data_IF_630770905927
#
_entry.id   IF_630770905927
#
_cell.length_a   1.000
_cell.length_b   1.000
_cell.length_c   1.000
_cell.angle_alpha   90.00
_cell.angle_beta   90.00
_cell.angle_gamma   90.00
#
_symmetry.space_group_name_H-M   'P 1'
#
loop_
_entity.id
_entity.type
_entity.pdbx_description
1 polymer ?
#
# COMPACT_ATOMS: atom_id res chain seq x y z
N UNK A 1 15.73 -40.58 -0.36
CA UNK A 1 14.93 -40.78 0.37
C UNK A 1 13.06 -41.05 0.18
N UNK A 2 12.82 -39.57 -0.14
CA UNK A 2 11.21 -39.79 -0.78
C UNK A 2 11.00 -40.59 -2.22
N UNK A 3 11.56 -40.56 -3.01
CA UNK A 3 11.49 -41.86 -4.03
C UNK A 3 11.72 -43.45 -3.51
N UNK A 4 12.65 -43.33 -2.65
CA UNK A 4 12.84 -44.80 -1.90
C UNK A 4 11.87 -45.26 -1.10
N UNK A 5 11.58 -44.11 0.12
CA UNK A 5 11.20 -44.87 0.87
C UNK A 5 9.85 -43.88 1.40
N UNK A 6 8.58 -43.67 0.60
CA UNK A 6 7.82 -42.17 0.86
C UNK A 6 6.84 -42.87 1.85
N UNK A 7 6.99 -43.89 2.91
CA UNK A 7 5.85 -43.55 3.84
C UNK A 7 6.82 -43.46 4.99
N UNK A 8 8.10 -42.81 4.95
CA UNK A 8 9.19 -43.08 5.98
C UNK A 8 9.00 -41.64 6.74
N UNK A 9 9.45 -41.28 8.04
CA UNK A 9 9.28 -39.79 8.26
C UNK A 9 10.33 -39.03 7.67
N UNK A 10 11.70 -39.74 6.32
CA UNK A 10 12.67 -38.92 6.09
C UNK A 10 12.01 -38.28 5.05
N UNK A 11 10.38 -38.96 4.15
CA UNK A 11 10.36 -38.84 2.86
C UNK A 11 10.09 -36.99 3.26
N UNK A 12 8.96 -36.53 3.76
CA UNK A 12 8.58 -35.29 4.16
C UNK A 12 10.11 -34.43 4.31
N UNK A 13 10.87 -34.85 5.24
CA UNK A 13 11.55 -34.15 5.50
C UNK A 13 12.96 -33.92 4.05
N UNK A 14 13.13 -34.46 3.66
CA UNK A 14 13.76 -34.35 1.87
C UNK A 14 13.08 -33.55 0.83
N UNK A 15 11.71 -33.91 0.92
CA UNK A 15 11.34 -33.25 0.00
C UNK A 15 11.26 -31.47 0.46
N UNK A 16 11.14 -31.26 1.57
CA UNK A 16 11.23 -29.71 1.82
C UNK A 16 12.75 -29.51 1.76
N UNK A 17 13.79 -29.89 1.96
CA UNK A 17 15.31 -29.77 2.25
C UNK A 17 15.42 -29.47 0.50
N UNK A 18 15.18 -30.33 -0.41
CA UNK A 18 15.15 -29.78 -1.65
C UNK A 18 14.49 -28.92 -1.71
N UNK A 19 13.41 -28.41 -1.68
CA UNK A 19 12.17 -27.01 -1.91
C UNK A 19 14.16 -25.95 -1.36
N UNK A 20 14.36 -25.87 -0.31
CA UNK A 20 15.21 -25.23 0.73
C UNK A 20 16.20 -24.90 -0.08
N UNK A 21 16.93 -25.98 -0.55
CA UNK A 21 18.22 -25.94 -1.57
C UNK A 21 18.02 -25.48 -2.55
N UNK A 22 16.92 -25.06 -3.80
CA UNK A 22 16.64 -24.52 -4.41
C UNK A 22 16.32 -23.37 -4.12
N UNK A 23 15.86 -22.43 -2.85
CA UNK A 23 15.96 -21.29 -2.38
C UNK A 23 16.99 -20.68 -2.21
N UNK A 24 17.91 -21.39 -1.51
CA UNK A 24 18.83 -20.56 -1.23
C UNK A 24 20.01 -20.24 -2.45
N UNK A 25 19.52 -20.76 -3.37
CA UNK A 25 20.65 -20.48 -4.63
C UNK A 25 19.72 -19.87 -5.42
N UNK A 26 18.64 -19.00 -5.42
CA UNK A 26 18.07 -18.15 -6.41
C UNK A 26 17.29 -18.71 -7.05
N UNK A 27 17.47 -20.22 -7.38
CA UNK A 27 15.89 -20.89 -8.15
C UNK A 27 14.89 -20.89 -7.79
N UNK A 28 14.09 -19.81 -7.49
CA UNK A 28 12.42 -19.39 -6.83
C UNK A 28 11.71 -20.29 -7.19
N UNK A 29 11.72 -20.64 -8.59
CA UNK A 29 10.51 -20.92 -9.87
C UNK A 29 10.44 -22.25 -8.92
N UNK A 30 11.59 -23.04 -9.16
CA UNK A 30 12.04 -24.81 -8.74
C UNK A 30 11.91 -24.57 -7.25
N UNK A 31 11.72 -23.89 -6.60
CA UNK A 31 11.60 -23.74 -5.14
C UNK A 31 10.09 -23.35 -4.87
N UNK A 32 8.93 -22.86 -5.41
CA UNK A 32 8.10 -22.91 -5.43
C UNK A 32 7.27 -24.01 -5.99
N UNK A 33 7.53 -24.53 -6.65
CA UNK A 33 7.02 -25.84 -7.23
C UNK A 33 7.42 -26.99 -6.16
N UNK A 34 8.33 -27.01 -6.13
CA UNK A 34 8.73 -28.50 -4.45
C UNK A 34 7.80 -27.52 -3.67
N UNK A 35 7.90 -26.65 -2.98
CA UNK A 35 7.12 -26.27 -2.17
C UNK A 35 5.34 -26.23 -1.73
N UNK A 36 4.98 -26.09 -3.23
CA UNK A 36 4.03 -26.46 -3.55
C UNK A 36 3.05 -27.81 -3.46
N UNK A 37 4.21 -28.98 -4.19
CA UNK A 37 4.60 -30.07 -4.17
C UNK A 37 4.11 -30.88 -2.63
N UNK A 38 5.18 -29.86 -2.12
CA UNK A 38 5.09 -30.52 -0.02
C UNK A 38 4.12 -30.35 0.30
N UNK A 39 3.53 -29.17 0.19
CA UNK A 39 2.31 -28.45 1.01
C UNK A 39 0.97 -29.97 0.06
N UNK A 40 1.15 -30.12 -0.47
CA UNK A 40 -0.25 -30.96 -1.25
C UNK A 40 -0.12 -32.40 -1.21
N UNK A 41 1.32 -32.91 -0.89
CA UNK A 41 1.15 -34.44 -0.67
C UNK A 41 1.86 -34.26 1.05
N UNK A 42 1.97 -33.76 2.17
CA UNK A 42 2.52 -33.36 3.33
C UNK A 42 1.24 -32.85 3.84
N UNK A 43 0.12 -32.09 3.97
CA UNK A 43 -0.80 -31.21 4.77
C UNK A 43 -0.54 -31.57 5.99
N UNK A 44 -0.55 -32.16 7.00
CA UNK A 44 -0.25 -32.68 8.15
C UNK A 44 1.19 -32.90 8.62
N UNK A 45 1.76 -32.42 7.80
CA UNK A 45 3.40 -32.34 8.31
C UNK A 45 3.44 -31.13 9.66
N UNK A 46 4.31 -31.47 10.36
CA UNK A 46 4.68 -30.72 11.38
C UNK A 46 5.15 -29.06 10.83
N UNK A 47 5.70 -29.35 9.49
CA UNK A 47 6.76 -27.95 9.06
C UNK A 47 6.01 -27.92 7.99
N UNK A 48 4.57 -27.40 8.00
CA UNK A 48 3.96 -27.08 6.66
C UNK A 48 3.74 -25.44 7.15
N UNK A 49 4.00 -25.18 8.52
CA UNK A 49 3.82 -23.74 9.20
C UNK A 49 5.27 -22.79 7.97
N UNK A 50 6.18 -23.59 8.41
CA UNK A 50 7.25 -23.15 7.32
C UNK A 50 7.54 -23.65 5.99
N UNK A 51 6.85 -24.44 5.11
CA UNK A 51 7.01 -24.21 4.16
C UNK A 51 5.93 -23.76 3.57
N UNK A 52 5.08 -22.94 4.13
CA UNK A 52 3.77 -21.68 3.63
C UNK A 52 4.75 -20.65 3.74
N UNK A 53 5.85 -20.72 5.06
CA UNK A 53 6.93 -19.25 4.73
C UNK A 53 7.37 -19.21 3.98
N UNK A 54 8.39 -20.61 3.50
CA UNK A 54 9.59 -20.30 2.89
C UNK A 54 8.96 -19.64 1.19
N UNK A 55 7.14 -20.74 0.96
CA UNK A 55 6.76 -20.25 -0.12
C UNK A 55 6.51 -18.93 -0.24
N UNK A 56 5.85 -18.08 0.80
CA UNK A 56 5.65 -16.57 0.63
C UNK A 56 6.98 -16.01 0.62
N UNK A 57 8.09 -16.16 0.98
CA UNK A 57 9.92 -15.51 0.72
C UNK A 57 9.98 -15.82 -0.60
N UNK A 58 9.78 -17.13 -1.47
CA UNK A 58 10.16 -16.82 -2.80
C UNK A 58 9.72 -16.13 -3.86
N UNK A 59 8.05 -16.10 -3.17
CA UNK A 59 7.64 -14.96 -4.21
C UNK A 59 7.93 -13.74 -3.79
N UNK A 60 8.23 -13.19 -2.38
CA UNK A 60 8.70 -12.32 -1.87
C UNK A 60 10.19 -11.70 -2.57
N UNK A 61 11.13 -12.78 -2.67
CA UNK A 61 12.41 -12.13 -3.01
C UNK A 61 11.90 -11.69 -4.70
N UNK A 62 11.17 -12.65 -5.24
CA UNK A 62 11.06 -12.17 -7.05
C UNK A 62 10.47 -10.52 -7.61
N UNK A 63 10.87 -9.69 -5.88
CA UNK A 63 9.80 -8.62 -6.36
C UNK A 63 11.67 -7.57 -6.66
N UNK A 64 11.38 -6.94 -7.90
CA UNK A 64 12.19 -5.84 -8.13
C UNK A 64 12.33 -4.73 -8.18
N UNK A 65 10.48 -4.24 -8.39
CA UNK A 65 10.24 -2.87 -7.94
C UNK A 65 8.59 -2.26 -7.74
N UNK A 66 8.23 -1.62 -7.27
CA UNK A 66 6.86 -0.96 -7.68
C UNK A 66 6.64 -0.73 -8.75
N UNK A 67 6.68 -0.77 -9.73
CA UNK A 67 6.85 -0.12 -11.33
C UNK A 67 6.15 -1.82 -12.26
N UNK A 68 6.93 -2.86 -11.85
CA UNK A 68 6.57 -3.96 -12.14
C UNK A 68 5.04 -4.61 -12.07
N UNK A 69 4.94 -5.59 -12.31
CA UNK A 69 3.51 -6.79 -11.83
C UNK A 69 4.42 -7.01 -10.37
N UNK A 70 2.70 -6.65 -9.56
CA UNK A 70 2.10 -7.05 -8.25
C UNK A 70 2.14 -8.54 -7.84
N UNK A 71 1.58 -9.31 -9.24
CA UNK A 71 1.62 -10.62 -8.64
C UNK A 71 2.05 -11.87 -7.84
N UNK A 72 3.33 -11.90 -7.70
CA UNK A 72 4.45 -11.85 -6.76
C UNK A 72 4.20 -11.43 -5.21
N UNK A 73 4.06 -10.36 -5.76
CA UNK A 73 3.40 -9.78 -4.40
C UNK A 73 2.31 -10.25 -4.10
N UNK A 74 0.96 -10.33 -4.06
CA UNK A 74 0.23 -10.46 -3.96
C UNK A 74 0.11 -11.83 -3.16
N UNK A 75 0.92 -12.64 -4.40
CA UNK A 75 0.86 -14.21 -3.89
C UNK A 75 1.64 -14.38 -2.48
N UNK A 76 2.76 -14.06 -2.21
CA UNK A 76 3.43 -13.60 -1.38
C UNK A 76 2.91 -13.06 0.07
N UNK A 77 2.12 -12.07 -0.21
CA UNK A 77 1.25 -11.52 1.28
C UNK A 77 -0.10 -12.80 1.50
N UNK A 78 -0.31 -13.76 0.92
CA UNK A 78 -1.77 -14.58 0.87
C UNK A 78 -1.15 -15.98 1.50
N UNK A 79 -0.01 -16.09 0.82
CA UNK A 79 0.92 -17.30 2.20
C UNK A 79 1.32 -16.48 3.20
N UNK A 80 1.62 -15.18 3.31
CA UNK A 80 2.18 -14.67 4.81
C UNK A 80 0.94 -14.60 5.81
N UNK A 81 -0.22 -14.51 5.16
CA UNK A 81 -1.31 -14.14 5.64
C UNK A 81 -1.84 -15.29 6.08
N UNK A 82 -1.85 -16.58 5.57
CA UNK A 82 -2.09 -17.72 5.73
C UNK A 82 -1.20 -18.58 6.98
N UNK A 83 0.06 -17.87 7.22
CA UNK A 83 1.21 -18.55 8.19
C UNK A 83 0.27 -17.79 9.35
N UNK A 84 -0.08 -16.18 9.65
CA UNK A 84 -0.37 -15.60 10.77
C UNK A 84 -1.68 -16.29 10.82
N UNK A 85 -2.72 -16.41 10.00
CA UNK A 85 -4.46 -16.88 10.39
C UNK A 85 -4.14 -18.77 11.05
N UNK A 86 -3.23 -19.10 10.56
CA UNK A 86 -3.10 -20.35 10.76
C UNK A 86 -2.44 -21.42 11.89
N UNK A 87 -1.03 -20.24 11.85
CA UNK A 87 0.23 -21.10 12.99
C UNK A 87 0.61 -19.36 13.74
N UNK A 88 -0.30 -18.94 15.14
CA UNK A 88 -0.26 -17.15 15.19
C UNK A 88 1.03 -17.42 16.21
N UNK A 89 1.13 -18.82 17.01
CA UNK A 89 2.23 -18.62 18.02
C UNK A 89 3.66 -18.97 17.21
N UNK A 90 3.76 -18.78 16.05
CA UNK A 90 5.27 -19.55 15.43
C UNK A 90 5.77 -18.30 15.42
N UNK A 91 7.43 -18.05 15.17
CA UNK A 91 8.48 -17.04 14.98
C UNK A 91 8.10 -16.55 13.64
N UNK A 92 7.93 -17.53 12.50
CA UNK A 92 7.02 -17.46 11.65
C UNK A 92 6.05 -16.61 11.31
N UNK A 93 5.05 -16.85 11.75
CA UNK A 93 3.67 -15.92 11.57
C UNK A 93 4.33 -14.11 12.44
N UNK A 94 5.34 -14.61 13.38
CA UNK A 94 5.75 -13.06 13.95
C UNK A 94 6.67 -12.18 12.91
N UNK A 95 7.38 -12.99 11.89
CA UNK A 95 8.30 -12.41 10.85
C UNK A 95 7.01 -12.12 9.73
N UNK A 96 5.95 -12.84 9.22
CA UNK A 96 5.19 -12.44 8.20
C UNK A 96 4.30 -11.36 8.40
N UNK A 97 4.12 -11.19 9.42
CA UNK A 97 3.70 -9.51 10.15
C UNK A 97 4.28 -8.54 9.27
N UNK A 98 6.20 -8.64 9.78
CA UNK A 98 6.54 -7.50 9.38
C UNK A 98 6.90 -7.69 7.89
N UNK A 99 6.73 -8.74 7.15
CA UNK A 99 6.73 -8.59 5.78
C UNK A 99 5.50 -7.99 5.16
N UNK A 100 4.28 -8.64 5.64
CA UNK A 100 3.54 -7.88 5.47
C UNK A 100 3.37 -6.19 5.33
N UNK A 101 3.74 -5.84 6.56
CA UNK A 101 3.96 -4.33 6.84
C UNK A 101 4.82 -3.76 5.33
N UNK A 102 5.34 -4.31 4.73
CA UNK A 102 6.54 -4.34 3.79
C UNK A 102 6.06 -3.95 2.77
N UNK A 103 5.38 -5.62 2.24
CA UNK A 103 4.22 -5.42 1.15
C UNK A 103 3.00 -4.72 1.27
N UNK A 104 2.77 -4.21 1.52
CA UNK A 104 1.64 -2.61 2.62
C UNK A 104 2.72 -1.94 1.68
N UNK A 105 3.77 -1.39 2.51
CA UNK A 105 4.38 -0.60 1.53
C UNK A 105 4.84 0.17 0.22
N UNK A 106 4.94 -1.15 -0.17
CA UNK A 106 5.25 -1.16 -1.46
C UNK A 106 4.04 -1.15 -2.97
N UNK A 107 2.69 -2.01 -2.13
CA UNK A 107 1.72 -1.48 -3.04
C UNK A 107 1.15 -0.29 -2.56
N UNK A 108 1.30 0.14 -1.86
CA UNK A 108 1.18 1.86 -1.10
C UNK A 108 1.40 2.70 -2.14
N UNK A 109 3.27 2.60 -2.50
CA UNK A 109 3.67 2.79 -3.48
C UNK A 109 3.09 2.86 -4.84
N UNK A 110 2.97 2.04 -5.26
CA UNK A 110 2.49 1.96 -6.54
C UNK A 110 1.31 2.22 -6.56
N UNK A 111 0.21 2.49 -5.63
CA UNK A 111 -1.25 3.23 -5.67
C UNK A 111 -0.85 4.75 -5.84
N UNK A 112 -0.14 5.50 -5.35
CA UNK A 112 0.42 6.47 -5.36
C UNK A 112 1.48 6.97 -6.51
N UNK A 113 1.76 5.89 -6.82
CA UNK A 113 2.35 6.47 -8.26
C UNK A 113 1.20 6.49 -9.24
N UNK A 114 0.43 5.80 -9.79
CA UNK A 114 -0.47 5.64 -9.97
C UNK A 114 -1.45 6.91 -10.44
N UNK A 115 -1.60 7.12 -9.28
CA UNK A 115 -2.54 8.39 -8.78
C UNK A 115 -2.00 9.97 -9.12
N UNK A 116 -0.85 10.25 -8.81
CA UNK A 116 -0.23 11.19 -8.83
C UNK A 116 -0.19 11.16 -10.85
N UNK A 117 0.13 10.16 -11.75
CA UNK A 117 0.14 9.73 -13.02
C UNK A 117 -1.53 10.29 -13.63
N UNK A 118 -2.31 9.89 -12.69
CA UNK A 118 -3.49 10.11 -13.42
C UNK A 118 -4.36 11.68 -12.90
N UNK A 119 -3.13 12.41 -12.16
CA UNK A 119 -3.66 13.83 -11.77
C UNK A 119 -2.87 14.41 -12.99
N UNK A 120 -1.69 14.11 -13.40
CA UNK A 120 -1.25 14.77 -14.56
C UNK A 120 -1.88 14.60 -16.09
N UNK A 121 -2.80 13.62 -15.95
CA UNK A 121 -3.66 13.18 -17.13
C UNK A 121 -4.85 14.10 -16.62
N UNK A 122 -5.09 14.52 -15.86
CA UNK A 122 -6.37 15.59 -15.61
C UNK A 122 -7.56 14.30 -15.44
N UNK A 123 -7.66 12.95 -15.20
CA UNK A 123 -7.65 11.72 -14.89
C UNK A 123 -8.75 12.00 -13.52
N UNK A 124 -9.14 12.66 -13.26
CA UNK A 124 -9.49 13.12 -11.74
C UNK A 124 -10.30 12.21 -10.76
N UNK A 125 -10.99 10.97 -11.34
CA UNK A 125 -11.80 9.90 -10.90
C UNK A 125 -11.26 8.96 -10.56
N UNK A 126 -10.61 8.48 -11.69
CA UNK A 126 -9.25 7.54 -11.14
C UNK A 126 -8.17 7.47 -10.30
N UNK A 127 -7.98 9.24 -10.65
CA UNK A 127 -7.31 9.31 -9.00
C UNK A 127 -7.31 9.37 -8.23
N UNK A 128 -8.80 10.12 -7.81
CA UNK A 128 -9.08 9.59 -6.08
C UNK A 128 -9.62 8.18 -6.13
N UNK A 129 -9.77 7.19 -6.74
CA UNK A 129 -9.99 5.95 -6.29
C UNK A 129 -8.81 4.89 -6.09
N UNK A 130 -7.70 5.88 -6.64
CA UNK A 130 -6.35 5.30 -6.00
C UNK A 130 -5.97 6.07 -4.87
N UNK A 131 -6.36 7.37 -4.76
CA UNK A 131 -5.40 7.83 -3.34
C UNK A 131 -6.74 6.93 -2.24
N UNK A 132 -8.24 6.67 -2.29
CA UNK A 132 -8.75 6.47 -1.79
C UNK A 132 -8.51 4.61 -1.33
N UNK A 133 -8.17 3.94 -2.10
CA UNK A 133 -7.51 2.74 -2.32
C UNK A 133 -6.39 2.61 -0.98
N UNK A 134 -5.64 3.79 -0.79
CA UNK A 134 -4.35 3.90 0.07
C UNK A 134 -5.59 3.53 1.69
N UNK A 135 -6.10 4.80 1.33
CA UNK A 135 -6.51 5.75 2.86
C UNK A 135 -7.14 3.59 3.41
N UNK A 136 -8.06 3.06 2.42
CA UNK A 136 -8.69 1.53 2.50
C UNK A 136 -8.19 0.68 3.02
N UNK A 137 -6.72 0.46 2.42
CA UNK A 137 -6.68 -0.73 2.49
C UNK A 137 -4.87 -1.17 3.47
N UNK A 138 -4.29 0.55 3.24
CA UNK A 138 -3.43 0.46 3.34
C UNK A 138 -2.70 1.98 4.33
N UNK A 139 -3.95 1.97 5.13
CA UNK A 139 -3.72 3.07 6.20
C UNK A 139 -2.73 3.76 6.94
N UNK A 140 -1.47 2.11 7.65
CA UNK A 140 -0.95 2.74 8.19
C UNK A 140 0.99 2.81 7.69
N UNK A 141 0.31 3.35 6.49
CA UNK A 141 1.54 3.05 5.51
C UNK A 141 1.85 4.96 5.11
N UNK A 142 3.49 5.08 5.35
CA UNK A 142 3.56 6.56 4.90
C UNK A 142 3.13 7.27 4.34
N UNK A 143 2.26 6.59 3.34
CA UNK A 143 1.76 7.40 1.90
C UNK A 143 0.39 8.02 2.48
N UNK A 144 -0.61 7.36 3.61
CA UNK A 144 -1.35 8.00 3.60
C UNK A 144 -1.99 9.34 4.04
N UNK A 145 -0.99 10.30 4.77
CA UNK A 145 -0.74 11.42 4.84
C UNK A 145 -0.92 12.54 3.56
N UNK A 146 -0.19 12.15 2.12
CA UNK A 146 0.18 12.46 1.08
C UNK A 146 -1.46 11.65 -0.11
N UNK A 147 -2.17 11.38 0.56
CA UNK A 147 -3.24 10.37 -0.33
C UNK A 147 -4.13 11.33 -0.07
N UNK A 148 -4.43 11.40 1.52
CA UNK A 148 -5.28 12.63 2.32
C UNK A 148 -5.25 13.96 1.33
N UNK A 149 -3.99 14.40 1.93
CA UNK A 149 -3.50 15.76 1.30
C UNK A 149 -3.78 15.82 -0.55
N UNK A 150 -3.59 14.73 -1.82
CA UNK A 150 -3.98 14.42 -2.85
C UNK A 150 -5.49 14.80 -2.96
N UNK A 151 -6.40 13.85 -2.00
CA UNK A 151 -7.48 14.09 -2.11
C UNK A 151 -8.06 15.65 -2.01
N UNK A 152 -7.30 16.36 -0.98
CA UNK A 152 -7.91 17.82 -0.93
C UNK A 152 -8.07 18.88 -2.23
N UNK A 153 -6.72 18.38 -2.54
CA UNK A 153 -6.11 18.59 -4.01
C UNK A 153 -7.43 18.87 -5.09
N UNK A 154 -7.63 17.62 -5.45
CA UNK A 154 -8.60 17.24 -6.29
C UNK A 154 -9.60 17.62 -6.55
N UNK A 155 -10.08 17.44 -4.95
CA UNK A 155 -11.90 17.86 -4.68
C UNK A 155 -11.94 19.68 -4.85
N UNK A 156 -10.83 20.13 -4.50
CA UNK A 156 -10.98 21.59 -4.69
C UNK A 156 -10.89 21.98 -5.81
N UNK A 157 -9.83 21.40 -6.78
CA UNK A 157 -9.69 21.68 -8.43
C UNK A 157 -11.06 21.73 -9.17
N UNK A 158 -11.75 20.20 -8.64
CA UNK A 158 -13.37 20.10 -9.42
C UNK A 158 -14.56 20.66 -9.06
N UNK A 159 -13.83 21.41 -7.71
CA UNK A 159 -14.90 22.34 -7.49
C UNK A 159 -15.87 21.55 -6.05
N UNK A 160 -15.70 20.61 -5.78
CA UNK A 160 -16.37 20.04 -4.78
C UNK A 160 -15.75 20.33 -3.46
N UNK A 161 -16.05 21.39 -2.91
CA UNK A 161 -15.38 22.32 -1.61
C UNK A 161 -15.39 21.57 -0.32
N UNK A 162 -16.62 21.50 -0.16
CA UNK A 162 -17.12 20.76 1.00
C UNK A 162 -16.76 19.17 1.34
N UNK A 163 -16.27 18.14 -0.15
CA UNK A 163 -15.67 17.30 0.19
C UNK A 163 -14.24 17.53 0.59
N UNK A 164 -13.44 18.40 0.23
CA UNK A 164 -12.11 18.97 0.42
C UNK A 164 -11.95 18.81 1.84
N UNK A 165 -13.00 19.85 2.05
CA UNK A 165 -12.51 20.23 3.84
C UNK A 165 -12.73 18.76 4.89
N UNK A 166 -13.61 18.37 3.85
CA UNK A 166 -13.93 17.16 4.80
C UNK A 166 -12.15 16.01 4.99
N UNK A 167 -11.96 15.95 3.83
CA UNK A 167 -10.38 15.71 3.80
C UNK A 167 -9.44 16.58 4.58
N UNK A 168 -9.14 17.63 4.16
CA UNK A 168 -8.55 18.65 5.26
C UNK A 168 -8.44 18.30 6.63
N UNK A 169 -9.90 18.43 7.13
CA UNK A 169 -10.21 18.23 8.45
C UNK A 169 -9.96 16.65 8.93
N UNK A 170 -10.12 15.69 8.53
CA UNK A 170 -9.46 14.40 8.82
C UNK A 170 -7.75 14.39 8.47
N UNK A 171 -7.30 15.17 7.71
CA UNK A 171 -5.38 15.21 7.90
C UNK A 171 -5.27 15.94 8.80
N UNK A 172 -5.88 17.22 9.39
CA UNK A 172 -5.59 18.01 10.32
C UNK A 172 -5.63 17.44 11.97
N UNK A 173 -7.02 16.55 12.10
CA UNK A 173 -7.10 15.43 13.17
C UNK A 173 -6.35 14.35 13.41
N UNK A 174 -6.19 13.63 12.40
CA UNK A 174 -4.88 12.35 12.32
C UNK A 174 -3.53 13.23 12.45
N UNK A 175 -3.17 13.90 11.64
CA UNK A 175 -1.61 14.67 11.56
C UNK A 175 -1.21 15.91 11.65
N UNK A 176 -1.43 16.52 12.40
CA UNK A 176 -1.73 17.65 12.88
C UNK A 176 -0.37 18.72 13.16
N UNK A 177 1.12 17.66 13.01
CA UNK A 177 2.37 18.77 12.77
C UNK A 177 2.70 18.29 11.19
N UNK A 178 2.16 17.25 10.62
CA UNK A 178 2.41 16.89 9.44
C UNK A 178 2.87 18.23 8.22
N UNK A 179 3.66 18.01 6.72
CA UNK A 179 3.81 19.11 6.41
C UNK A 179 2.61 18.76 5.32
N UNK A 180 1.79 17.39 5.16
CA UNK A 180 0.88 17.83 3.99
C UNK A 180 -0.08 18.44 4.65
N UNK A 181 -0.62 18.31 5.72
CA UNK A 181 -1.38 19.29 6.69
C UNK A 181 -0.75 20.80 6.41
N UNK A 182 0.04 21.22 6.56
CA UNK A 182 0.99 22.40 6.10
C UNK A 182 -0.19 23.05 4.63
N UNK A 183 0.35 22.04 3.80
CA UNK A 183 -0.08 22.41 2.54
C UNK A 183 -1.47 22.83 2.15
N UNK A 184 -2.20 21.63 2.84
CA UNK A 184 -3.90 21.34 2.61
C UNK A 184 -4.24 22.77 3.32
N UNK A 185 -4.34 23.34 4.27
CA UNK A 185 -4.04 24.44 4.85
C UNK A 185 -4.33 25.76 3.86
N UNK A 186 -2.93 25.84 3.06
CA UNK A 186 -2.59 26.81 2.48
C UNK A 186 -3.71 27.02 1.06
N UNK A 187 -4.09 25.62 0.47
CA UNK A 187 -4.97 25.76 -0.63
C UNK A 187 -6.27 26.54 -0.06
N UNK A 188 -6.71 26.28 1.31
CA UNK A 188 -8.10 27.06 1.66
C UNK A 188 -7.75 28.43 1.83
N UNK A 189 -6.61 28.95 2.51
CA UNK A 189 -5.99 30.40 2.85
C UNK A 189 -5.76 31.37 1.49
N UNK A 190 -4.91 30.67 0.45
CA UNK A 190 -4.86 31.27 -0.31
C UNK A 190 -6.39 31.92 -1.35
N UNK A 191 -7.50 31.36 -1.64
CA UNK A 191 -8.87 31.51 -2.07
C UNK A 191 -9.45 32.39 -1.06
N UNK A 192 -9.12 32.32 0.39
CA UNK A 192 -9.39 33.53 1.16
C UNK A 192 -8.57 34.67 0.54
N UNK A 193 -7.57 35.12 0.52
CA UNK A 193 -6.84 35.85 0.58
C UNK A 193 -7.24 36.68 -0.44
N UNK A 194 -7.44 35.94 -1.91
CA UNK A 194 -7.73 36.32 -3.44
C UNK A 194 -9.39 37.14 -2.89
N UNK A 195 -10.31 36.48 -2.44
CA UNK A 195 -11.71 36.55 -2.02
C UNK A 195 -11.62 38.09 -1.44
N UNK A 196 -10.98 38.26 -0.16
CA UNK A 196 -10.68 39.57 0.49
C UNK A 196 -10.05 40.45 -0.12
N UNK A 197 -8.91 39.91 -0.79
CA UNK A 197 -8.70 41.37 -2.00
C UNK A 197 -9.30 41.80 -3.04
N UNK A 198 -9.89 41.19 -3.65
CA UNK A 198 -11.29 40.87 -4.32
C UNK A 198 -12.46 42.02 -3.66
N UNK A 199 -12.61 42.18 -2.52
CA UNK A 199 -13.87 42.62 -2.28
C UNK A 199 -13.12 44.23 -1.30
N UNK A 200 -11.90 44.04 -1.26
CA UNK A 200 -11.35 45.23 -0.61
C UNK A 200 -10.86 45.96 -1.80
N UNK A 201 -10.78 45.89 -2.80
CA UNK A 201 -11.02 46.57 -4.09
C UNK A 201 -12.10 47.59 -4.87
N UNK A 202 -12.99 46.36 -4.97
CA UNK A 202 -14.38 46.32 -5.06
C UNK A 202 -14.90 47.62 -4.31
N UNK A 203 -14.74 47.52 -3.11
CA UNK A 203 -15.13 48.43 -1.95
C UNK A 203 -14.75 50.09 -2.31
N UNK A 204 -13.14 49.84 -2.51
CA UNK A 204 -12.20 51.06 -2.85
C UNK A 204 -12.90 51.76 -4.27
N UNK A 205 -12.91 50.93 -5.76
CA UNK A 205 -13.38 51.49 -6.45
C UNK A 205 -14.74 52.72 -6.25
N UNK A 206 -15.78 51.69 -5.54
CA UNK A 206 -17.11 52.28 -5.03
C UNK A 206 -17.01 53.63 -4.44
N UNK A 207 -16.09 53.32 -3.09
CA UNK A 207 -15.45 54.88 -2.34
C UNK A 207 -15.36 55.98 -3.24
N UNK A 208 -14.36 55.55 -4.38
CA UNK A 208 -13.87 56.44 -5.22
C UNK A 208 -14.74 57.13 -6.47
N UNK A 209 -15.70 56.52 -6.70
CA UNK A 209 -17.08 56.69 -8.04
C UNK A 209 -17.49 57.77 -6.94
N UNK A 210 -17.97 57.53 -5.55
CA UNK A 210 -18.90 58.78 -5.00
C UNK A 210 -18.53 59.50 -4.51
N UNK A 211 -17.15 59.51 -4.44
CA UNK A 211 -16.09 61.10 -4.20
C UNK A 211 -16.21 62.14 -5.05
N UNK A 212 -16.67 61.47 -6.44
CA UNK A 212 -16.21 61.95 -7.64
C UNK A 212 -17.50 62.68 -8.51
N UNK A 213 -18.73 62.91 -7.16
CA UNK A 213 -19.89 63.12 -7.76
C UNK A 213 -20.12 64.50 -6.27
#
# INVERSE_FOLDING_TARGET
AELLLPQSDWAPKSALMAAYSYYIQDYYSEAIFNLERFISSYPKDKRVDYAHYLLAMCYYEQIENEKRDLQPLLSAKKEFDFVINNYPKTDFALDSKFKIDLINEVIASKEMYLGRHYIKKKKWISAINRFQNILKNYETTIYSEEAIHRLVEIHYTIGLEDEAKKYASLLGYNYLSSEWYKKSYKIFNTKYQINKNLRTKNKKDKSTLIKNF
#
